data_IF_568709518855
#
_entry.id   IF_568709518855
#
_cell.length_a   1.000
_cell.length_b   1.000
_cell.length_c   1.000
_cell.angle_alpha   90.00
_cell.angle_beta   90.00
_cell.angle_gamma   90.00
#
_symmetry.space_group_name_H-M   'P 1'
#
loop_
_entity.id
_entity.type
_entity.pdbx_description
1 polymer ?
#
# COMPACT_ATOMS: atom_id res chain seq x y z
N UNK A 1 -18.81 36.04 -3.30
CA UNK A 1 -18.20 36.07 -1.99
C UNK A 1 -16.73 35.18 -2.69
N UNK A 2 -15.78 35.88 -1.50
CA UNK A 2 -14.46 35.86 -1.35
C UNK A 2 -13.66 34.03 -1.19
N UNK A 3 -12.65 34.30 -2.13
CA UNK A 3 -11.68 32.91 -2.41
C UNK A 3 -11.62 32.39 -1.45
N UNK A 4 -11.60 30.87 -1.61
CA UNK A 4 -11.12 30.21 -0.65
C UNK A 4 -9.63 29.83 -1.51
N UNK A 5 -8.94 30.89 -0.22
CA UNK A 5 -7.57 30.66 -0.77
C UNK A 5 -6.42 29.38 -0.86
N UNK A 6 -6.40 28.77 -1.87
CA UNK A 6 -5.46 27.82 -1.69
C UNK A 6 -4.40 27.86 -0.98
N UNK A 7 -4.08 27.66 -0.02
CA UNK A 7 -2.73 27.55 0.71
C UNK A 7 -2.04 25.84 -0.28
N UNK A 8 -1.47 26.07 -1.35
CA UNK A 8 -0.23 25.81 -1.86
C UNK A 8 0.28 25.13 -0.64
N UNK A 9 0.22 23.70 -0.18
CA UNK A 9 1.34 23.31 0.70
C UNK A 9 2.86 23.27 -0.12
N UNK A 10 3.23 24.07 0.57
CA UNK A 10 4.83 23.71 0.36
C UNK A 10 5.30 22.45 0.84
N UNK A 11 5.61 21.54 0.16
CA UNK A 11 6.43 20.40 0.42
C UNK A 11 7.97 21.36 0.71
N UNK A 12 8.07 21.27 1.83
CA UNK A 12 9.74 21.71 1.92
C UNK A 12 10.95 20.14 1.83
N UNK A 13 11.01 20.25 0.49
CA UNK A 13 11.82 19.29 -0.03
C UNK A 13 13.38 19.41 0.96
N UNK A 14 13.74 20.16 2.31
CA UNK A 14 15.00 20.36 2.40
C UNK A 14 15.31 18.79 3.07
N UNK A 15 14.63 17.93 3.00
CA UNK A 15 15.62 16.88 4.02
C UNK A 15 16.33 15.89 2.38
N UNK A 16 16.39 16.49 1.55
CA UNK A 16 17.24 16.26 0.48
C UNK A 16 18.64 16.22 0.46
N UNK A 17 19.62 15.54 0.87
CA UNK A 17 21.05 15.29 0.92
C UNK A 17 21.79 15.47 2.35
N UNK A 18 21.82 14.17 3.04
CA UNK A 18 23.04 14.00 3.69
C UNK A 18 23.37 12.83 2.85
N UNK A 19 24.58 12.54 2.15
CA UNK A 19 25.15 11.39 1.40
C UNK A 19 25.82 10.61 2.49
N UNK A 20 25.42 9.61 2.27
CA UNK A 20 25.59 8.09 2.96
C UNK A 20 24.81 7.85 4.00
N UNK A 21 23.47 8.11 4.05
CA UNK A 21 22.16 6.87 4.89
C UNK A 21 22.38 5.61 4.32
N UNK A 22 22.78 4.49 5.25
CA UNK A 22 21.56 3.06 4.88
C UNK A 22 20.49 3.26 4.55
N UNK A 23 20.53 2.88 3.33
CA UNK A 23 18.56 2.47 2.49
C UNK A 23 17.95 1.28 3.00
N UNK A 24 16.79 1.65 3.84
CA UNK A 24 16.44 0.64 4.12
C UNK A 24 15.14 0.39 3.37
N UNK A 25 15.15 -0.77 2.41
CA UNK A 25 14.08 -1.44 1.17
C UNK A 25 13.35 -2.68 2.54
N UNK A 26 11.54 -2.05 2.18
CA UNK A 26 10.74 -2.97 2.39
C UNK A 26 10.42 -4.40 1.12
N UNK A 27 10.80 -5.40 0.95
CA UNK A 27 11.11 -6.14 0.21
C UNK A 27 9.71 -6.24 -0.68
N UNK A 28 8.23 -6.26 -0.17
CA UNK A 28 7.58 -6.17 -0.83
C UNK A 28 6.80 -5.22 -1.24
N UNK A 29 6.59 -4.02 -0.36
CA UNK A 29 6.08 -2.74 -1.04
C UNK A 29 7.32 -2.12 -2.11
N UNK A 30 8.65 -2.23 -1.66
CA UNK A 30 9.64 -1.12 -2.37
C UNK A 30 9.87 -0.12 -1.76
N UNK A 31 9.09 0.05 -0.97
CA UNK A 31 9.12 1.94 -0.16
C UNK A 31 10.44 1.25 0.60
N UNK A 32 11.47 2.82 0.25
CA UNK A 32 12.58 3.25 0.50
C UNK A 32 12.76 4.25 1.79
N UNK A 33 13.18 3.87 3.26
CA UNK A 33 13.48 4.74 4.21
C UNK A 33 15.21 4.80 4.05
N UNK A 34 15.61 6.43 4.46
CA UNK A 34 16.43 7.06 4.92
C UNK A 34 16.43 7.16 6.60
N UNK A 35 15.20 6.37 7.53
CA UNK A 35 16.32 6.91 8.71
C UNK A 35 15.08 5.35 9.29
N UNK A 36 16.25 4.47 9.96
CA UNK A 36 16.40 3.33 10.61
C UNK A 36 14.81 3.40 11.28
N UNK A 37 14.78 3.95 12.29
CA UNK A 37 13.34 4.34 12.93
C UNK A 37 12.17 4.28 12.26
N UNK A 38 12.22 4.93 11.35
CA UNK A 38 11.05 4.67 10.72
C UNK A 38 10.75 3.64 9.97
N UNK A 39 11.58 2.87 9.58
CA UNK A 39 11.51 1.44 9.04
C UNK A 39 11.55 0.15 10.09
N UNK A 40 12.07 0.29 10.99
CA UNK A 40 11.53 -0.32 11.99
C UNK A 40 10.38 0.14 13.04
N UNK A 41 9.57 0.89 12.93
CA UNK A 41 8.31 1.12 13.64
C UNK A 41 7.09 0.53 12.04
N UNK A 42 7.38 0.68 11.20
CA UNK A 42 6.94 0.40 10.16
C UNK A 42 6.80 -1.21 9.76
N UNK A 43 8.10 -1.70 9.72
CA UNK A 43 8.23 -3.11 9.49
C UNK A 43 7.59 -3.76 11.31
N UNK A 44 7.51 -3.38 11.90
CA UNK A 44 6.50 -4.16 13.25
C UNK A 44 5.75 -3.43 13.13
N UNK A 45 4.62 -2.64 12.10
CA UNK A 45 3.47 -2.87 12.15
C UNK A 45 2.76 -3.17 10.89
N UNK A 46 3.20 -3.82 10.10
CA UNK A 46 3.50 -4.37 9.23
C UNK A 46 3.55 -6.13 9.48
N UNK A 47 3.99 -6.86 10.56
CA UNK A 47 3.99 -7.08 10.85
C UNK A 47 3.08 -8.34 12.06
N UNK A 48 2.06 -6.83 12.04
CA UNK A 48 0.84 -7.20 13.01
C UNK A 48 -0.20 -8.34 11.56
N UNK A 49 -1.02 -8.93 12.71
CA UNK A 49 -1.59 -9.99 11.57
C UNK A 49 -3.30 -8.97 11.60
N UNK A 50 -3.51 -7.65 11.48
CA UNK A 50 -4.14 -6.68 11.64
C UNK A 50 -4.98 -6.34 9.90
N UNK A 51 -4.37 -7.00 8.64
CA UNK A 51 -4.86 -6.65 7.24
C UNK A 51 -5.44 -7.56 7.09
N UNK A 52 -6.26 -6.71 5.96
CA UNK A 52 -7.32 -7.62 5.43
C UNK A 52 -7.26 -7.29 3.72
N UNK A 53 -7.19 -8.19 3.15
CA UNK A 53 -6.78 -8.35 1.48
C UNK A 53 -8.31 -7.62 1.00
N UNK A 54 -8.18 -6.42 0.46
CA UNK A 54 -8.73 -6.01 -0.48
C UNK A 54 -9.55 -6.97 -1.28
N UNK A 55 -8.85 -7.84 -2.50
CA UNK A 55 -9.58 -8.73 -3.23
C UNK A 55 -9.73 -9.55 -2.78
N UNK A 56 -10.13 -10.39 -1.40
CA UNK A 56 -10.68 -11.59 -1.08
C UNK A 56 -11.68 -10.70 0.60
N UNK A 57 -11.51 -9.74 0.73
CA UNK A 57 -11.86 -9.64 2.04
C UNK A 57 -11.49 -10.28 3.29
N UNK A 58 -10.55 -11.47 3.22
CA UNK A 58 -10.02 -12.02 4.09
C UNK A 58 -9.01 -10.90 5.02
N UNK A 59 -9.91 -11.19 6.59
CA UNK A 59 -8.84 -10.57 7.62
C UNK A 59 -7.91 -11.33 8.27
N UNK A 60 -7.16 -10.51 9.07
CA UNK A 60 -6.00 -11.39 10.12
C UNK A 60 -4.94 -11.23 9.34
N UNK A 61 -4.78 -11.29 8.26
CA UNK A 61 -3.59 -11.32 7.24
C UNK A 61 -2.08 -10.64 8.37
N UNK A 62 -0.69 -10.84 8.19
CA UNK A 62 0.36 -10.07 8.04
C UNK A 62 -0.10 -8.92 6.34
N UNK A 63 0.74 -7.99 6.42
CA UNK A 63 1.05 -6.88 5.38
C UNK A 63 1.22 -7.83 4.38
N UNK A 64 2.46 -8.12 4.57
CA UNK A 64 3.20 -9.53 3.91
C UNK A 64 2.48 -10.25 2.58
N UNK A 65 1.63 -11.25 3.51
CA UNK A 65 0.19 -11.99 2.26
C UNK A 65 -1.18 -11.40 2.32
N UNK A 66 -1.03 -10.45 2.91
CA UNK A 66 -2.41 -9.83 2.34
C UNK A 66 -2.21 -8.57 1.13
N UNK A 67 -0.65 -8.17 0.85
CA UNK A 67 0.04 -7.84 -0.50
C UNK A 67 0.46 -9.08 -1.67
N UNK A 68 0.93 -9.77 -1.31
CA UNK A 68 0.75 -10.57 -1.90
C UNK A 68 -0.38 -11.86 -2.41
N UNK A 69 -1.17 -12.00 -2.04
CA UNK A 69 -2.34 -12.21 -2.36
C UNK A 69 -3.40 -11.56 -3.42
N UNK A 70 -3.08 -10.12 -2.84
CA UNK A 70 -3.96 -9.13 -4.00
C UNK A 70 -2.95 -9.04 -5.09
N UNK A 71 -1.70 -9.39 -5.06
CA UNK A 71 -0.54 -9.74 -6.61
C UNK A 71 -1.24 -11.20 -7.20
N UNK A 72 -1.23 -11.70 -6.69
CA UNK A 72 -1.85 -13.19 -7.15
C UNK A 72 -3.28 -13.17 -7.93
N UNK A 73 -4.13 -12.33 -6.95
CA UNK A 73 -5.51 -12.49 -7.73
C UNK A 73 -5.41 -11.39 -8.64
N UNK A 74 -5.42 -10.50 -8.27
CA UNK A 74 -5.05 -9.42 -9.68
C UNK A 74 -4.48 -9.99 -10.99
N UNK A 75 -3.06 -10.62 -11.07
CA UNK A 75 -2.30 -11.51 -12.26
C UNK A 75 -3.13 -12.66 -12.68
N UNK A 76 -4.18 -13.17 -11.52
CA UNK A 76 -5.07 -14.66 -11.95
C UNK A 76 -6.37 -13.22 -13.20
N UNK A 77 -7.11 -12.83 -12.54
CA UNK A 77 -7.69 -11.69 -13.35
C UNK A 77 -7.66 -11.14 -14.55
N UNK A 78 -6.65 -10.38 -14.13
CA UNK A 78 -5.77 -9.77 -15.74
C UNK A 78 -5.12 -11.41 -16.77
N UNK A 79 -5.44 -12.54 -16.67
CA UNK A 79 -5.61 -14.11 -17.73
C UNK A 79 -7.07 -14.03 -17.96
N UNK A 80 -7.80 -13.79 -16.93
CA UNK A 80 -8.91 -14.49 -17.20
C UNK A 80 -10.17 -13.62 -18.23
N UNK A 81 -9.79 -11.93 -17.45
CA UNK A 81 -11.09 -11.25 -17.56
C UNK A 81 -10.41 -9.94 -17.88
N UNK A 82 -10.64 -9.12 -19.00
CA UNK A 82 -10.45 -7.38 -19.19
C UNK A 82 -10.53 -6.48 -17.83
N UNK A 83 -9.49 -5.78 -17.82
CA UNK A 83 -9.38 -5.16 -16.46
C UNK A 83 -10.81 -4.13 -16.16
N UNK A 84 -11.50 -3.77 -17.08
CA UNK A 84 -12.66 -3.31 -16.41
C UNK A 84 -13.76 -4.25 -15.89
N UNK A 85 -13.71 -5.50 -16.00
CA UNK A 85 -14.61 -6.14 -14.49
C UNK A 85 -14.00 -6.37 -13.78
N UNK A 86 -12.44 -5.62 -13.26
CA UNK A 86 -12.20 -5.73 -11.76
C UNK A 86 -12.91 -5.46 -10.86
N UNK A 87 -13.76 -4.16 -11.13
CA UNK A 87 -14.55 -3.45 -10.17
C UNK A 87 -15.58 -4.15 -9.57
N UNK A 88 -16.35 -4.54 -10.71
CA UNK A 88 -17.79 -5.50 -10.75
C UNK A 88 -17.49 -7.01 -10.21
N UNK A 89 -16.34 -7.45 -9.88
CA UNK A 89 -15.89 -8.50 -9.43
C UNK A 89 -15.91 -8.75 -7.83
N UNK A 90 -14.85 -7.08 -8.14
CA UNK A 90 -14.33 -7.12 -6.22
C UNK A 90 -15.61 -6.48 -5.52
N UNK A 91 -16.74 -5.91 -6.37
CA UNK A 91 -17.63 -5.54 -5.31
C UNK A 91 -19.19 -6.92 -5.53
N UNK A 92 -18.80 -7.86 -6.23
CA UNK A 92 -19.53 -8.76 -5.91
C UNK A 92 -18.92 -9.67 -4.89
N UNK A 93 -17.50 -9.94 -4.55
CA UNK A 93 -16.99 -10.42 -3.32
C UNK A 93 -17.55 -9.71 -2.11
N UNK A 94 -17.20 -8.45 -2.31
CA UNK A 94 -17.28 -7.68 -1.00
C UNK A 94 -18.94 -7.54 -0.82
N UNK A 95 -19.97 -7.79 -1.45
CA UNK A 95 -21.45 -8.08 -1.61
C UNK A 95 -21.79 -9.53 -0.85
N UNK A 96 -20.79 -10.40 -1.36
CA UNK A 96 -21.32 -11.95 -0.79
C UNK A 96 -21.06 -12.54 0.94
N UNK A 97 -20.61 -11.37 1.45
CA UNK A 97 -20.71 -11.75 3.02
C UNK A 97 -21.97 -12.51 3.69
#
# INVERSE_FOLDING_TARGET
MPLFGRRLFHINENDIKEDNHDIYTIEHTGEEFHSKILYDKLKKIYDLERWTCECTWRAGLTHKEAYQSEIDIRKTLETIVPNYFNKPIFDIIYHSK
#
